data_IF_154235557088
#
_entry.id   IF_154235557088
#
_cell.length_a   1.000
_cell.length_b   1.000
_cell.length_c   1.000
_cell.angle_alpha   90.00
_cell.angle_beta   90.00
_cell.angle_gamma   90.00
#
_symmetry.space_group_name_H-M   'P 1'
#
loop_
_entity.id
_entity.type
_entity.pdbx_description
1 polymer ?
#
# COMPACT_ATOMS: atom_id res chain seq x y z
N UNK A 1 6.00 -9.42 7.48
CA UNK A 1 5.95 -8.87 6.24
C UNK A 1 6.55 -10.25 4.66
N UNK A 2 7.88 -10.64 5.28
CA UNK A 2 8.18 -12.02 4.60
C UNK A 2 7.12 -13.16 4.27
N UNK A 3 5.84 -13.35 5.29
CA UNK A 3 4.63 -13.99 5.04
C UNK A 3 3.79 -13.54 3.95
N UNK A 4 3.71 -12.06 3.59
CA UNK A 4 3.22 -11.66 2.86
C UNK A 4 3.66 -11.71 1.33
N UNK A 5 5.08 -12.29 1.00
CA UNK A 5 6.15 -12.01 -0.39
C UNK A 5 5.73 -13.41 -0.65
N UNK A 6 5.07 -14.52 -0.03
CA UNK A 6 4.94 -15.66 -0.49
C UNK A 6 3.69 -16.13 -0.66
N UNK A 7 2.64 -15.41 -0.31
CA UNK A 7 1.18 -15.47 -0.17
C UNK A 7 1.03 -15.62 -1.92
N UNK A 8 1.10 -16.65 -2.72
CA UNK A 8 0.31 -16.47 -4.70
C UNK A 8 -0.86 -15.58 -4.17
N UNK A 9 -1.93 -15.79 -3.59
CA UNK A 9 -3.04 -15.24 -3.12
C UNK A 9 -3.48 -13.99 -3.66
N UNK A 10 -2.57 -12.88 -3.22
CA UNK A 10 -2.42 -11.27 -3.29
C UNK A 10 -1.42 -10.66 -4.23
N UNK A 11 -1.05 -11.83 -5.61
CA UNK A 11 -0.22 -11.17 -6.38
C UNK A 11 0.78 -10.02 -6.15
N UNK A 12 1.64 -10.20 -5.15
CA UNK A 12 2.19 -9.02 -4.21
C UNK A 12 3.45 -9.46 -4.45
N UNK A 13 4.12 -9.25 -4.69
CA UNK A 13 5.75 -9.28 -4.98
C UNK A 13 6.92 -8.09 -4.05
N UNK A 14 8.37 -8.24 -4.15
CA UNK A 14 9.01 -7.11 -3.12
C UNK A 14 8.24 -5.85 -2.27
N UNK A 15 7.28 -6.54 -0.78
CA UNK A 15 6.77 -6.03 0.10
C UNK A 15 8.29 -5.65 0.50
N UNK A 16 7.59 -4.24 1.32
CA UNK A 16 8.48 -3.30 2.20
C UNK A 16 7.67 -2.46 2.93
N UNK A 17 8.03 -2.04 3.81
CA UNK A 17 7.14 -1.18 5.04
C UNK A 17 7.81 0.16 4.81
N UNK A 18 8.78 0.28 4.23
CA UNK A 18 9.40 1.68 4.01
C UNK A 18 8.46 2.40 2.93
N UNK A 19 8.32 3.30 3.54
CA UNK A 19 7.40 4.70 2.43
C UNK A 19 8.22 6.20 2.62
N UNK A 20 8.16 6.60 1.56
CA UNK A 20 9.38 8.00 1.50
C UNK A 20 8.63 8.99 2.57
N UNK A 21 7.65 9.08 2.27
CA UNK A 21 6.61 10.20 3.24
C UNK A 21 6.78 9.80 4.79
N UNK A 22 7.47 8.70 5.60
CA UNK A 22 8.02 8.49 6.55
C UNK A 22 9.14 9.51 7.24
N UNK A 23 10.04 9.91 5.80
CA UNK A 23 11.24 10.64 6.03
C UNK A 23 10.41 12.10 6.72
N UNK A 24 9.64 12.46 6.73
CA UNK A 24 9.33 13.99 6.88
C UNK A 24 8.84 13.63 8.45
N UNK A 25 8.48 12.74 9.08
CA UNK A 25 7.73 12.63 10.34
C UNK A 25 8.46 11.62 11.19
N UNK A 26 9.62 10.74 11.34
CA UNK A 26 10.40 9.68 11.96
C UNK A 26 11.76 9.65 11.42
N UNK A 27 12.72 9.60 12.44
CA UNK A 27 13.96 9.83 12.44
C UNK A 27 14.79 8.47 12.38
N UNK A 28 14.66 8.24 10.27
CA UNK A 28 14.77 7.03 10.28
C UNK A 28 16.49 6.81 9.92
N UNK A 29 16.82 5.24 10.03
CA UNK A 29 18.50 5.29 9.61
C UNK A 29 18.27 3.68 9.04
N UNK A 30 19.59 3.10 9.14
CA UNK A 30 19.44 2.33 7.87
C UNK A 30 19.40 1.05 9.23
N UNK A 31 18.85 0.97 10.45
CA UNK A 31 18.49 -0.10 11.02
C UNK A 31 17.00 -0.08 11.05
N UNK A 32 16.11 0.94 11.13
CA UNK A 32 15.21 0.90 11.59
C UNK A 32 14.29 1.54 10.43
N UNK A 33 14.26 1.64 8.75
CA UNK A 33 13.93 2.48 8.09
C UNK A 33 12.87 1.81 7.59
N UNK A 34 12.73 0.04 7.43
CA UNK A 34 11.60 -0.76 7.23
C UNK A 34 11.09 -1.55 8.17
N UNK A 35 11.05 -0.67 9.51
CA UNK A 35 10.26 -1.10 10.85
C UNK A 35 9.12 0.07 10.90
N UNK A 36 9.07 1.11 10.44
CA UNK A 36 7.57 1.46 10.72
C UNK A 36 6.61 0.90 10.24
N UNK A 37 5.18 0.65 11.21
CA UNK A 37 4.65 -0.03 10.82
C UNK A 37 3.48 0.65 11.44
N UNK A 38 2.75 1.73 10.71
CA UNK A 38 1.78 3.29 11.02
C UNK A 38 0.71 1.95 11.57
N UNK A 39 -0.02 1.84 12.53
CA UNK A 39 -1.88 1.42 12.97
C UNK A 39 -2.40 1.93 14.41
N UNK A 40 -3.34 1.63 14.75
CA UNK A 40 -3.97 1.59 15.98
C UNK A 40 -3.46 0.74 17.06
N UNK A 41 -4.46 0.42 17.72
CA UNK A 41 -4.42 -1.23 18.02
C UNK A 41 -4.30 -2.36 17.81
N UNK A 42 -4.71 -2.37 16.75
CA UNK A 42 -4.76 -3.57 15.79
C UNK A 42 -3.62 -3.70 14.41
N UNK A 43 -2.88 -4.91 13.89
CA UNK A 43 -1.77 -4.72 13.13
C UNK A 43 -2.29 -5.98 11.92
N UNK A 44 -2.78 -5.98 10.88
CA UNK A 44 -2.63 -7.37 10.11
C UNK A 44 -0.92 -8.14 10.02
N UNK A 45 -1.64 -9.40 11.04
CA UNK A 45 -0.47 -10.08 11.11
C UNK A 45 0.03 -11.28 10.13
N UNK A 46 -1.40 -11.86 9.05
CA UNK A 46 -1.74 -12.48 8.13
C UNK A 46 -2.47 -12.07 7.12
N UNK A 47 -2.57 -12.71 5.89
CA UNK A 47 -3.92 -12.88 5.18
C UNK A 47 -4.17 -14.35 5.05
N UNK A 48 -5.54 -14.92 5.37
CA UNK A 48 -5.46 -16.30 4.95
C UNK A 48 -6.42 -16.63 3.85
N UNK A 49 -7.48 -15.85 3.55
CA UNK A 49 -7.70 -16.39 1.69
C UNK A 49 -8.60 -14.92 1.65
N UNK A 50 -8.93 -15.22 0.26
CA UNK A 50 -9.81 -14.07 -0.42
C UNK A 50 -11.41 -14.08 0.22
N UNK A 51 -11.79 -12.93 -0.20
CA UNK A 51 -13.48 -13.07 0.17
C UNK A 51 -14.56 -13.36 -0.50
N UNK A 52 -13.99 -14.60 -0.98
CA UNK A 52 -14.84 -15.44 -2.13
C UNK A 52 -14.87 -14.77 -3.87
N UNK A 53 -15.27 -14.97 -4.14
CA UNK A 53 -15.07 -14.46 -6.19
C UNK A 53 -15.54 -12.86 -6.34
N UNK A 54 -16.03 -12.04 -5.32
CA UNK A 54 -17.05 -10.93 -5.80
C UNK A 54 -16.57 -9.73 -5.67
N UNK A 55 -15.28 -9.76 -4.74
CA UNK A 55 -14.44 -8.54 -4.53
C UNK A 55 -12.89 -9.00 -4.68
N UNK A 56 -11.99 -8.44 -5.60
CA UNK A 56 -10.79 -8.25 -5.72
C UNK A 56 -9.83 -7.94 -4.45
N UNK A 57 -10.58 -6.99 -3.76
CA UNK A 57 -9.37 -6.30 -2.50
C UNK A 57 -9.80 -6.95 -0.91
N UNK A 58 -11.38 -7.71 -0.92
CA UNK A 58 -11.24 -8.12 0.44
C UNK A 58 -10.38 -9.67 0.74
N UNK A 59 -9.94 -9.54 1.94
CA UNK A 59 -9.30 -10.78 2.24
C UNK A 59 -9.69 -11.12 3.96
N UNK A 60 -9.58 -12.59 3.96
CA UNK A 60 -9.97 -12.77 5.34
C UNK A 60 -8.77 -12.91 6.21
N UNK A 61 -8.31 -11.50 7.07
CA UNK A 61 -7.09 -11.54 7.82
C UNK A 61 -6.97 -11.58 9.01
N UNK A 62 -5.74 -12.07 9.63
CA UNK A 62 -5.53 -12.38 10.80
C UNK A 62 -5.17 -11.17 11.46
N UNK A 63 -5.76 -10.74 12.06
CA UNK A 63 -4.87 -9.50 12.86
C UNK A 63 -4.34 -9.59 14.29
N UNK A 64 -3.76 -8.78 14.87
CA UNK A 64 -2.67 -8.74 16.20
C UNK A 64 -2.95 -7.51 17.11
N UNK A 65 -3.44 -8.33 18.34
CA UNK A 65 -3.45 -6.75 19.23
C UNK A 65 -2.06 -6.79 19.32
N UNK A 66 -1.73 -5.20 19.15
CA UNK A 66 -0.02 -4.83 19.62
C UNK A 66 -0.11 -4.41 20.89
N UNK A 67 -1.26 -4.35 21.82
CA UNK A 67 -1.04 -3.74 23.45
C UNK A 67 -0.95 -5.31 23.56
N UNK A 68 -1.29 -6.52 23.76
CA UNK A 68 -1.12 -7.68 24.49
C UNK A 68 -0.43 -8.15 24.90
N UNK A 69 0.21 -8.62 25.44
CA UNK A 69 1.30 -9.64 26.18
C UNK A 69 0.91 -10.90 25.51
N UNK A 70 -0.14 -11.35 25.16
CA UNK A 70 -0.78 -12.96 25.49
C UNK A 70 -0.53 -12.95 23.94
N UNK A 71 -0.66 -12.13 22.75
CA UNK A 71 -0.67 -12.82 21.52
C UNK A 71 -2.15 -12.86 20.91
N UNK A 72 -2.93 -12.11 21.68
CA UNK A 72 -4.33 -11.69 20.94
C UNK A 72 -4.62 -11.91 19.97
N UNK A 73 -5.47 -12.41 18.99
CA UNK A 73 -5.35 -12.83 17.77
C UNK A 73 -7.13 -12.87 16.93
N UNK A 74 -7.48 -12.28 16.15
CA UNK A 74 -8.65 -12.37 15.59
C UNK A 74 -8.72 -12.28 14.16
N UNK A 75 -9.49 -12.89 13.30
CA UNK A 75 -9.95 -12.69 11.93
C UNK A 75 -11.18 -12.29 11.64
N UNK A 76 -10.79 -11.17 10.80
CA UNK A 76 -11.70 -10.40 10.10
C UNK A 76 -11.34 -10.14 8.71
N UNK A 77 -12.43 -9.53 8.08
CA UNK A 77 -12.68 -9.36 6.44
C UNK A 77 -11.67 -7.78 6.11
N UNK A 78 -10.92 -7.48 5.56
CA UNK A 78 -10.00 -6.45 5.34
C UNK A 78 -10.31 -6.14 3.70
N UNK A 79 -10.48 -4.75 4.08
CA UNK A 79 -10.80 -4.45 2.41
C UNK A 79 -8.90 -3.86 2.31
N UNK A 80 -8.10 -4.49 0.98
CA UNK A 80 -6.92 -3.83 0.87
C UNK A 80 -7.18 -2.70 -0.19
N UNK A 81 -7.04 -1.37 0.32
CA UNK A 81 -7.02 -0.48 -0.92
C UNK A 81 -5.82 -0.44 -1.60
N UNK A 82 -5.87 -0.70 -2.99
CA UNK A 82 -4.85 -0.87 -3.94
C UNK A 82 -4.40 0.59 -4.68
N UNK A 83 -3.15 1.63 -4.10
CA UNK A 83 -3.20 2.87 -4.89
C UNK A 83 -1.37 2.63 -5.60
N UNK A 84 -1.83 2.87 -7.17
CA UNK A 84 -0.76 3.02 -7.65
C UNK A 84 0.28 4.13 -7.51
N UNK A 85 1.21 3.77 -7.35
CA UNK A 85 2.35 5.00 -7.25
C UNK A 85 2.75 5.62 -8.24
N UNK A 86 2.36 5.23 -9.70
CA UNK A 86 2.56 5.71 -11.03
C UNK A 86 0.59 5.55 -11.83
N UNK A 87 0.65 6.76 -12.18
CA UNK A 87 -0.70 6.65 -12.81
C UNK A 87 -0.93 5.58 -14.49
N UNK A 88 -1.77 4.13 -13.57
CA UNK A 88 -1.63 3.45 -14.98
C UNK A 88 -2.40 4.02 -16.46
N UNK A 89 -3.00 5.06 -16.03
CA UNK A 89 -3.62 5.33 -17.08
C UNK A 89 -2.34 6.23 -18.32
N UNK A 90 -1.48 6.71 -17.81
CA UNK A 90 -0.53 7.36 -18.40
C UNK A 90 0.52 6.40 -18.95
N UNK A 91 0.41 5.00 -18.26
CA UNK A 91 1.64 4.06 -18.74
C UNK A 91 0.66 3.64 -20.35
N UNK A 92 -0.72 3.43 -20.03
CA UNK A 92 -1.14 2.96 -21.08
C UNK A 92 -1.17 3.89 -22.82
N UNK A 93 -1.42 5.11 -22.16
CA UNK A 93 -0.92 5.93 -23.53
C UNK A 93 0.48 6.27 -23.37
N UNK A 94 1.22 5.40 -23.09
CA UNK A 94 2.93 5.95 -23.99
C UNK A 94 3.28 6.84 -23.09
N UNK A 95 2.52 7.49 -21.76
CA UNK A 95 3.53 9.15 -21.38
C UNK A 95 4.69 8.64 -20.77
N UNK A 96 5.22 7.12 -20.28
CA UNK A 96 5.93 6.59 -19.81
C UNK A 96 6.98 5.70 -20.60
N UNK A 97 7.95 5.91 -20.71
CA UNK A 97 9.00 5.18 -21.61
C UNK A 97 8.96 4.02 -20.95
N UNK A 98 8.30 2.71 -21.80
CA UNK A 98 7.64 1.82 -21.32
C UNK A 98 9.39 0.68 -21.60
N UNK A 99 10.64 0.98 -21.81
CA UNK A 99 11.80 0.49 -21.92
C UNK A 99 13.08 0.78 -20.25
N UNK A 100 12.02 1.64 -19.86
CA UNK A 100 12.63 2.19 -18.52
C UNK A 100 12.13 1.49 -17.24
N UNK A 101 12.81 0.57 -17.13
CA UNK A 101 12.87 -0.78 -15.83
C UNK A 101 12.79 0.21 -14.55
N UNK A 102 13.40 1.11 -14.61
CA UNK A 102 12.73 1.88 -13.36
C UNK A 102 11.71 2.33 -13.03
N UNK A 103 10.60 1.94 -13.79
CA UNK A 103 8.96 1.97 -13.61
C UNK A 103 8.29 1.37 -12.76
N UNK A 104 9.16 0.30 -12.34
CA UNK A 104 9.17 -0.84 -11.71
C UNK A 104 9.85 -1.14 -10.61
N UNK A 105 10.95 -0.35 -9.87
CA UNK A 105 11.48 -0.42 -9.01
C UNK A 105 10.70 0.60 -7.68
N UNK A 106 10.93 -0.53 -6.25
CA UNK A 106 10.14 0.40 -5.50
C UNK A 106 11.65 1.83 -4.60
N UNK A 107 11.44 2.38 -4.23
CA UNK A 107 11.79 3.35 -3.55
C UNK A 107 12.50 2.45 -2.63
N UNK A 108 14.15 3.17 -2.17
CA UNK A 108 15.10 2.48 -0.98
C UNK A 108 15.27 4.10 -0.10
N UNK A 109 15.85 3.11 1.30
CA UNK A 109 16.03 4.88 2.14
C UNK A 109 17.37 5.26 1.68
N UNK A 110 18.23 4.33 1.49
CA UNK A 110 19.64 4.52 1.10
C UNK A 110 19.99 5.08 -0.64
N UNK A 111 18.52 5.29 -1.41
CA UNK A 111 18.53 5.85 -2.53
C UNK A 111 19.21 4.86 -3.59
N UNK A 112 19.82 3.58 -3.11
CA UNK A 112 21.07 3.08 -3.62
C UNK A 112 20.50 2.53 -5.34
N UNK A 113 18.85 2.40 -5.46
CA UNK A 113 17.77 1.81 -6.52
C UNK A 113 17.59 3.20 -6.96
N UNK A 114 17.88 3.52 -8.35
CA UNK A 114 16.81 4.17 -9.43
C UNK A 114 15.36 3.82 -9.17
N UNK A 115 14.64 4.75 -9.41
CA UNK A 115 13.05 4.70 -9.54
C UNK A 115 12.74 5.88 -9.90
N UNK A 116 11.45 6.34 -10.53
CA UNK A 116 10.79 6.95 -11.15
C UNK A 116 10.71 8.00 -9.96
N UNK A 117 11.38 9.59 -10.42
CA UNK A 117 10.97 10.81 -9.12
C UNK A 117 9.60 10.87 -8.99
N UNK A 118 8.67 10.40 -9.19
CA UNK A 118 7.28 10.41 -8.87
C UNK A 118 7.24 9.47 -7.52
N UNK A 119 8.09 8.31 -7.79
CA UNK A 119 7.97 7.55 -6.66
C UNK A 119 8.61 7.53 -5.53
N UNK A 120 10.03 8.34 -5.56
CA UNK A 120 10.77 9.09 -4.74
C UNK A 120 9.96 10.25 -4.07
N UNK A 121 8.85 10.98 -4.61
CA UNK A 121 8.60 12.10 -4.12
C UNK A 121 7.41 11.72 -2.72
N UNK A 122 7.79 12.49 -2.09
CA UNK A 122 7.18 12.18 -0.37
C UNK A 122 5.91 12.70 -0.53
N UNK A 123 5.34 13.70 -1.89
CA UNK A 123 3.97 14.17 -1.71
C UNK A 123 3.35 13.10 -3.01
N UNK A 124 3.84 12.03 -3.00
CA UNK A 124 2.85 10.98 -4.03
C UNK A 124 1.47 11.17 -3.12
N UNK A 125 0.82 11.33 -3.91
CA UNK A 125 -0.64 11.34 -3.26
C UNK A 125 -1.40 9.88 -2.70
N UNK A 126 -0.50 8.57 -3.49
CA UNK A 126 -0.88 7.76 -3.07
C UNK A 126 -0.38 7.31 -1.63
N UNK A 127 0.55 8.13 -1.19
CA UNK A 127 1.36 8.00 0.29
C UNK A 127 1.39 8.82 1.32
N UNK A 128 0.29 10.15 0.31
CA UNK A 128 -0.75 11.17 1.65
C UNK A 128 -1.77 10.43 1.36
N UNK A 129 -2.45 9.72 0.93
CA UNK A 129 -3.82 9.41 0.74
C UNK A 129 -3.43 8.21 2.50
N UNK A 130 -2.64 6.98 2.11
CA UNK A 130 -2.16 6.41 3.29
C UNK A 130 -1.85 6.65 4.78
N UNK A 131 -1.04 8.19 4.66
CA UNK A 131 -1.36 8.67 6.06
C UNK A 131 -2.15 9.07 6.74
N UNK A 132 -2.80 9.90 5.89
CA UNK A 132 -4.39 10.44 6.19
C UNK A 132 -5.33 9.40 6.50
N UNK A 133 -5.20 8.19 5.89
CA UNK A 133 -6.26 6.84 6.61
C UNK A 133 -6.03 6.98 7.96
N UNK A 134 -4.21 6.66 8.28
CA UNK A 134 -3.76 6.63 9.36
C UNK A 134 -4.36 7.75 10.66
N UNK A 135 -4.18 8.71 9.99
CA UNK A 135 -4.76 9.89 11.04
C UNK A 135 -5.64 9.89 11.07
N UNK A 136 -6.67 9.66 10.24
CA UNK A 136 -8.55 9.32 10.73
C UNK A 136 -8.54 8.20 11.14
N UNK A 137 -8.10 7.13 11.30
CA UNK A 137 -7.95 6.03 12.17
C UNK A 137 -7.81 6.18 13.48
N UNK A 138 -6.71 7.16 13.93
CA UNK A 138 -6.41 7.21 15.48
C UNK A 138 -7.18 8.52 16.20
N UNK A 139 -8.43 9.34 15.16
CA UNK A 139 -9.25 10.09 15.55
C UNK A 139 -10.77 8.89 15.62
N UNK A 140 -10.61 8.18 15.29
CA UNK A 140 -11.91 7.26 15.13
C UNK A 140 -11.77 6.69 16.63
N UNK A 141 -10.18 6.21 16.84
CA UNK A 141 -10.31 5.23 18.18
C UNK A 141 -10.40 6.30 19.20
N UNK A 142 -9.69 7.67 19.39
CA UNK A 142 -9.22 8.19 20.53
C UNK A 142 -10.23 9.21 20.62
N UNK A 143 -11.16 9.86 19.87
CA UNK A 143 -12.02 10.71 19.68
C UNK A 143 -13.52 10.34 19.03
N UNK A 144 -13.99 9.44 18.83
CA UNK A 144 -14.74 8.50 17.96
C UNK A 144 -15.16 9.39 16.95
N UNK A 145 -14.65 9.78 16.32
CA UNK A 145 -14.54 10.52 14.52
C UNK A 145 -15.08 9.42 13.57
N UNK A 146 -17.04 9.42 13.62
CA UNK A 146 -17.07 7.99 12.79
C UNK A 146 -17.42 8.17 11.34
N UNK A 147 -16.42 9.60 10.85
CA UNK A 147 -16.17 9.54 9.62
C UNK A 147 -14.36 8.38 9.12
N UNK A 148 -13.87 8.20 10.31
CA UNK A 148 -12.56 7.64 10.07
C UNK A 148 -12.84 6.11 9.45
N UNK A 149 -12.21 5.25 9.21
CA UNK A 149 -12.22 3.88 8.91
C UNK A 149 -10.89 3.08 9.79
N UNK A 150 -10.97 1.98 10.26
CA UNK A 150 -10.32 1.68 11.03
C UNK A 150 -9.03 1.38 10.01
N UNK A 151 -7.72 0.93 10.54
CA UNK A 151 -6.57 1.07 9.71
C UNK A 151 -5.67 -0.19 10.16
N UNK A 152 -5.27 -0.80 9.53
CA UNK A 152 -4.09 -2.12 9.85
C UNK A 152 -2.60 -2.15 9.45
N UNK A 153 -2.71 -1.06 8.69
CA UNK A 153 -1.51 -0.78 8.22
C UNK A 153 -0.87 -0.47 6.91
N UNK A 154 0.21 0.36 6.31
CA UNK A 154 0.14 0.29 4.78
C UNK A 154 1.44 -0.11 4.86
N UNK A 155 2.15 -0.59 3.46
CA UNK A 155 3.21 -1.38 3.12
C UNK A 155 2.99 -1.01 1.54
N UNK A 156 4.67 -0.66 0.82
CA UNK A 156 4.94 -0.95 -0.19
C UNK A 156 4.69 -2.34 -1.38
N UNK A 157 4.38 -2.86 -2.32
CA UNK A 157 4.77 -3.72 -3.14
C UNK A 157 4.54 -4.07 -4.64
N UNK A 158 4.75 -4.38 -5.58
CA UNK A 158 5.01 -4.88 -6.69
C UNK A 158 3.36 -5.59 -6.76
N UNK A 159 2.44 -4.93 -7.17
CA UNK A 159 1.09 -6.16 -7.94
C UNK A 159 1.34 -6.14 -8.99
N UNK A 160 1.39 -7.62 -9.18
CA UNK A 160 1.63 -8.20 -10.53
C UNK A 160 -0.07 -8.42 -11.17
N UNK A 161 -0.57 -8.23 -12.42
CA UNK A 161 -1.45 -8.44 -13.39
C UNK A 161 -2.50 -7.56 -12.68
N UNK A 162 -2.20 -6.30 -12.31
CA UNK A 162 -3.04 -5.24 -11.87
C UNK A 162 -3.84 -4.79 -12.84
N UNK A 163 -5.35 -4.63 -12.39
CA UNK A 163 -6.12 -4.47 -13.49
C UNK A 163 -6.40 -3.39 -13.30
N UNK A 164 -6.49 -2.85 -14.74
CA UNK A 164 -7.43 -1.03 -14.71
C UNK A 164 -8.33 -1.12 -15.50
N UNK A 165 -9.62 -0.58 -14.58
CA UNK A 165 -10.97 -0.15 -15.27
C UNK A 165 -10.85 1.06 -16.50
N UNK A 166 -10.79 0.69 -17.29
CA UNK A 166 -10.19 1.97 -18.92
C UNK A 166 -11.93 2.08 -19.54
N UNK A 167 -13.40 1.61 -19.14
CA UNK A 167 -14.36 2.30 -19.41
C UNK A 167 -14.71 3.31 -19.60
N UNK A 168 -14.15 4.24 -18.74
CA UNK A 168 -14.60 5.85 -18.47
C UNK A 168 -13.74 6.64 -19.29
N UNK A 169 -12.46 6.50 -19.29
CA UNK A 169 -11.58 6.82 -20.45
C UNK A 169 -11.74 6.22 -21.92
N UNK A 170 -12.39 5.44 -22.48
CA UNK A 170 -12.10 4.80 -23.55
C UNK A 170 -11.86 5.76 -24.37
N UNK A 171 -13.01 7.05 -24.99
CA UNK A 171 -12.80 8.07 -25.66
C UNK A 171 -11.78 8.28 -25.50
N UNK A 172 -11.11 8.81 -24.70
CA UNK A 172 -9.60 10.09 -24.27
C UNK A 172 -8.85 8.38 -25.21
N UNK A 173 -8.43 7.57 -24.51
CA UNK A 173 -7.69 6.07 -25.52
C UNK A 173 -7.65 5.99 -27.12
N UNK A 174 -8.93 5.86 -27.49
CA UNK A 174 -9.65 5.94 -29.13
C UNK A 174 -8.69 7.01 -29.89
N UNK A 175 -8.43 8.41 -29.18
CA UNK A 175 -8.43 9.57 -29.62
C UNK A 175 -6.61 10.17 -29.41
N UNK A 176 -5.87 9.52 -28.56
CA UNK A 176 -4.60 9.58 -27.96
C UNK A 176 -4.07 8.86 -29.34
N UNK A 177 -3.17 9.74 -30.03
CA UNK A 177 -1.60 9.07 -30.42
C UNK A 177 -0.78 8.40 -29.59
#
# INVERSE_FOLDING_TARGET
FSKFQTNKKTSLSNVQNYIPIYDRFFSLNNTNYNSINLNHLWSLSDIKEKDGDKSENIFNCKLKNISDIEDFTMTQKVFFKMAPLLDPFKYIVGKYNHTDEHLFNLPSFDKSIRVHPKIEDTNNSSYIDGFFCFLTSQMLNSHSFIHGVDYYGSFLAIKNNYKVNIIDDLDYLITSE
#
